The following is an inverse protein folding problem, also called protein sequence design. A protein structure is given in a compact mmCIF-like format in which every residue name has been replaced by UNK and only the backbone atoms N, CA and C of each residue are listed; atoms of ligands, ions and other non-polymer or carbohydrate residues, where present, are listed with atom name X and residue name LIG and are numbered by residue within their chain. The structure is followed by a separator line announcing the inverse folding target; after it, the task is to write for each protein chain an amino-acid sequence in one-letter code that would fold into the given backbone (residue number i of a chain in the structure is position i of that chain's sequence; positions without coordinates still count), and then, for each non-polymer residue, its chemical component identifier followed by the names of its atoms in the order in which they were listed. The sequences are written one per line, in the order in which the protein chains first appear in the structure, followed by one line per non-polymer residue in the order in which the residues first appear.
data_IF_134478601348
#
_entry.id   IF_134478601348
#
_cell.length_a   1.000
_cell.length_b   1.000
_cell.length_c   1.000
_cell.angle_alpha   90.00
_cell.angle_beta   90.00
_cell.angle_gamma   90.00
#
_symmetry.space_group_name_H-M   'P 1'
#
loop_
_entity.id
_entity.type
_entity.pdbx_description
1 polymer ?
#
# COMPACT_ATOMS: atom_id res chain seq x y z
N UNK A 1 4.42 -2.65 4.49
CA UNK A 1 5.03 -1.88 4.00
C UNK A 1 4.13 -0.92 2.91
N UNK A 2 3.60 0.23 3.83
CA UNK A 2 2.85 1.34 4.22
C UNK A 2 2.48 1.91 2.69
N UNK A 3 3.63 2.20 1.94
CA UNK A 3 3.57 3.19 0.98
C UNK A 3 2.61 2.05 0.04
N UNK A 4 2.98 0.94 -0.19
CA UNK A 4 2.21 0.32 -1.12
C UNK A 4 0.24 0.62 -0.77
N UNK A 5 -0.27 1.38 -0.09
CA UNK A 5 -1.31 1.47 0.16
C UNK A 5 -1.71 2.60 -1.02
N UNK A 6 -0.81 3.90 -1.53
CA UNK A 6 -0.68 4.17 -2.52
C UNK A 6 -0.92 3.38 -3.73
N UNK A 7 -0.28 2.61 -3.78
CA UNK A 7 -0.28 2.14 -5.22
C UNK A 7 -1.77 1.35 -5.39
N UNK A 8 -2.28 0.26 -4.25
CA UNK A 8 -3.73 -0.04 -4.26
C UNK A 8 -4.98 1.58 -4.66
N UNK A 9 -4.54 2.64 -3.87
CA UNK A 9 -5.16 3.87 -4.65
C UNK A 9 -5.07 4.22 -5.77
N UNK A 10 -3.82 4.80 -6.56
CA UNK A 10 -3.50 4.62 -7.78
C UNK A 10 -4.01 3.46 -9.04
N UNK A 11 -4.52 2.35 -8.32
CA UNK A 11 -4.49 1.13 -9.33
C UNK A 11 -5.83 1.18 -9.98
N UNK A 12 -7.36 1.94 -9.01
CA UNK A 12 -8.47 1.81 -9.20
C UNK A 12 -8.84 0.65 -9.32
N UNK A 13 -8.52 -0.03 -9.12
CA UNK A 13 -8.93 -2.17 -8.80
C UNK A 13 -9.79 -2.45 -7.64
N UNK A 14 -9.42 -1.77 -6.49
CA UNK A 14 -10.17 -1.87 -5.05
C UNK A 14 -11.16 -1.50 -5.16
N UNK A 15 -12.33 -2.26 -4.07
CA UNK A 15 -13.74 -1.71 -4.18
C UNK A 15 -13.52 -0.85 -3.21
N UNK A 16 -14.39 0.10 -2.53
CA UNK A 16 -14.77 1.69 -2.05
C UNK A 16 -15.18 1.15 -0.41
N UNK A 17 -15.52 1.09 0.67
CA UNK A 17 -16.00 0.88 1.71
C UNK A 17 -16.40 2.18 2.38
N UNK A 18 -17.30 2.18 3.35
CA UNK A 18 -18.22 3.22 3.99
C UNK A 18 -17.18 2.48 5.34
N UNK A 19 -16.50 3.72 6.20
CA UNK A 19 -15.97 3.98 7.71
C UNK A 19 -16.55 5.05 8.29
N UNK A 20 -16.42 4.87 9.52
CA UNK A 20 -16.29 6.26 10.39
C UNK A 20 -15.52 6.09 11.67
N UNK A 21 -15.02 7.32 11.67
CA UNK A 21 -14.13 8.34 12.59
C UNK A 21 -14.79 8.93 13.58
N UNK A 22 -13.90 9.45 14.63
CA UNK A 22 -14.26 10.75 15.53
C UNK A 22 -13.56 11.77 14.79
N UNK A 23 -13.69 12.99 14.34
CA UNK A 23 -13.40 14.14 14.01
C UNK A 23 -13.44 15.22 14.94
N UNK A 24 -12.46 16.12 15.16
CA UNK A 24 -12.46 17.56 15.80
C UNK A 24 -12.78 18.65 14.98
N UNK A 25 -14.15 18.76 15.24
CA UNK A 25 -14.83 20.33 13.71
C UNK A 25 -15.62 21.06 15.12
N UNK A 26 -14.88 22.68 15.04
CA UNK A 26 -15.33 23.91 15.64
C UNK A 26 -15.47 23.77 17.37
N UNK A 27 -14.19 22.89 17.61
CA UNK A 27 -14.44 22.28 19.18
C UNK A 27 -15.17 21.36 19.74
N UNK A 28 -16.05 20.38 18.74
CA UNK A 28 -16.85 19.21 19.29
C UNK A 28 -16.10 18.06 18.64
N UNK A 29 -16.30 17.47 19.36
CA UNK A 29 -15.98 15.46 18.51
C UNK A 29 -17.66 15.01 17.83
N UNK A 30 -17.16 15.38 16.57
CA UNK A 30 -18.44 14.63 15.87
C UNK A 30 -18.07 12.93 15.17
N UNK A 31 -18.79 12.20 15.14
CA UNK A 31 -18.65 10.85 14.47
C UNK A 31 -18.46 10.93 12.56
N UNK A 32 -18.14 11.29 12.37
CA UNK A 32 -18.34 10.92 10.45
C UNK A 32 -17.88 9.86 10.04
N UNK A 33 -19.02 9.50 9.04
CA UNK A 33 -18.78 8.68 8.00
C UNK A 33 -18.02 9.05 6.62
N UNK A 34 -16.81 8.56 6.11
CA UNK A 34 -16.23 8.35 4.66
C UNK A 34 -16.37 7.01 3.89
N UNK A 35 -15.88 7.28 2.84
CA UNK A 35 -15.38 6.27 1.95
C UNK A 35 -13.89 6.61 1.98
N UNK A 36 -13.43 4.91 1.92
CA UNK A 36 -12.05 4.79 1.41
C UNK A 36 -12.20 3.50 0.92
N UNK A 37 -10.81 3.10 0.19
CA UNK A 37 -10.73 1.97 -0.05
C UNK A 37 -10.60 0.47 0.71
N UNK A 38 -11.11 -0.28 0.50
CA UNK A 38 -10.85 -1.50 1.24
C UNK A 38 -9.29 -1.89 0.93
N UNK A 39 -8.46 -1.41 1.49
CA UNK A 39 -7.09 -1.71 2.08
C UNK A 39 -7.08 -3.38 1.88
N UNK A 40 -5.90 -3.83 1.50
CA UNK A 40 -5.68 -5.26 1.69
C UNK A 40 -4.10 -5.43 1.71
N UNK A 41 -3.61 -5.61 3.08
CA UNK A 41 -2.23 -5.22 2.62
C UNK A 41 -1.49 -6.98 2.71
N UNK A 42 -2.46 -7.94 2.90
CA UNK A 42 -2.19 -9.52 2.39
C UNK A 42 -1.32 -9.54 1.17
N UNK A 43 -1.78 -8.81 -0.10
CA UNK A 43 -1.36 -8.79 -1.34
C UNK A 43 0.57 -8.80 -1.57
N UNK A 44 0.52 -7.74 -0.40
CA UNK A 44 2.02 -7.03 -0.71
C UNK A 44 3.17 -8.08 -0.48
N UNK A 45 3.18 -9.12 0.22
CA UNK A 45 3.99 -9.91 0.25
C UNK A 45 4.00 -11.02 -1.34
N UNK A 46 2.99 -11.10 -2.23
CA UNK A 46 3.32 -11.31 -3.17
C UNK A 46 3.85 -10.47 -4.28
N UNK A 47 3.15 -9.48 -4.21
CA UNK A 47 3.70 -8.21 -4.96
C UNK A 47 5.21 -8.35 -5.20
N UNK A 48 5.42 -7.67 -3.62
CA UNK A 48 6.73 -7.91 -3.28
C UNK A 48 7.86 -8.54 -3.78
N UNK A 49 7.75 -9.96 -3.88
CA UNK A 49 8.21 -10.98 -4.65
C UNK A 49 8.23 -10.55 -5.77
N UNK A 50 7.25 -10.53 -6.27
CA UNK A 50 7.31 -9.87 -8.00
C UNK A 50 8.27 -9.03 -8.65
N UNK A 51 8.06 -7.72 -7.26
CA UNK A 51 9.06 -6.89 -7.73
C UNK A 51 10.64 -7.17 -7.99
N UNK A 52 10.82 -8.47 -6.71
CA UNK A 52 12.10 -8.60 -6.44
C UNK A 52 12.90 -9.45 -7.47
N UNK A 53 11.69 -10.53 -8.18
CA UNK A 53 11.96 -10.90 -9.19
C UNK A 53 13.04 -10.31 -10.52
N UNK A 54 11.73 -9.03 -10.76
CA UNK A 54 11.91 -8.05 -11.88
C UNK A 54 12.69 -7.48 -12.12
N UNK A 55 13.59 -6.51 -10.80
CA UNK A 55 14.19 -5.88 -9.94
C UNK A 55 15.40 -6.69 -9.79
N UNK A 56 16.72 -5.92 -10.09
CA UNK A 56 18.30 -6.33 -9.59
C UNK A 56 17.70 -6.11 -7.67
N UNK A 57 17.17 -6.79 -7.15
CA UNK A 57 17.46 -6.29 -5.68
C UNK A 57 18.32 -7.02 -5.04
N UNK A 58 18.38 -6.29 -4.25
CA UNK A 58 20.24 -6.46 -3.05
C UNK A 58 19.64 -6.52 -1.91
N UNK A 59 19.09 -7.47 -1.37
CA UNK A 59 19.00 -7.41 0.28
C UNK A 59 20.44 -7.18 1.04
N UNK A 60 19.91 -6.64 2.23
CA UNK A 60 21.23 -6.12 2.71
C UNK A 60 20.96 -6.50 4.35
N UNK A 61 22.11 -6.70 5.08
CA UNK A 61 22.24 -6.25 6.74
C UNK A 61 22.28 -5.16 7.64
N UNK A 62 21.71 -4.58 8.23
CA UNK A 62 22.09 -3.33 9.22
C UNK A 62 21.86 -3.80 10.43
N UNK A 63 23.09 -3.76 10.79
CA UNK A 63 23.26 -4.44 12.40
C UNK A 63 22.99 -5.84 12.62
N UNK A 64 22.73 -6.84 11.59
CA UNK A 64 22.61 -8.28 12.10
C UNK A 64 20.89 -7.74 11.89
N UNK A 65 20.36 -7.54 11.25
CA UNK A 65 18.46 -7.31 11.06
C UNK A 65 18.88 -7.74 9.51
N UNK A 66 18.52 -8.58 8.67
CA UNK A 66 17.89 -8.64 6.89
C UNK A 66 16.88 -7.56 7.28
N UNK A 67 17.42 -6.67 5.80
CA UNK A 67 17.12 -4.94 5.67
C UNK A 67 16.69 -5.23 4.36
N UNK A 68 15.62 -4.74 3.61
CA UNK A 68 15.26 -4.43 2.68
C UNK A 68 15.11 -2.94 1.92
N UNK A 69 15.75 -2.36 1.00
CA UNK A 69 15.95 -1.02 0.72
C UNK A 69 15.01 -0.89 -0.80
N UNK A 70 14.43 -0.16 -0.72
CA UNK A 70 13.61 0.35 -1.78
C UNK A 70 13.97 1.51 -2.30
N UNK A 71 13.69 2.09 -3.51
CA UNK A 71 13.08 3.09 -4.02
C UNK A 71 11.13 2.81 -3.93
N UNK A 72 11.19 4.26 -3.07
CA UNK A 72 9.26 4.32 -3.12
C UNK A 72 8.90 4.67 -4.17
N UNK A 73 9.41 5.42 -4.86
CA UNK A 73 8.45 5.95 -6.19
C UNK A 73 8.65 4.59 -7.00
N UNK A 74 9.69 3.91 -7.33
CA UNK A 74 10.04 2.63 -8.67
C UNK A 74 8.67 1.79 -7.92
N UNK A 75 8.67 1.25 -6.37
CA UNK A 75 7.97 0.46 -5.69
C UNK A 75 6.79 0.48 -6.06
N UNK A 76 6.11 2.19 -5.96
CA UNK A 76 4.33 2.61 -6.27
C UNK A 76 4.11 2.24 -6.98
N UNK A 77 4.63 2.59 -8.27
CA UNK A 77 4.72 2.77 -9.63
C UNK A 77 4.83 1.34 -10.16
N UNK A 78 5.81 0.71 -9.85
CA UNK A 78 5.33 -1.36 -10.08
C UNK A 78 4.32 -2.01 -9.35
N UNK A 79 3.80 -1.45 -8.45
CA UNK A 79 2.85 -1.92 -7.60
C UNK A 79 1.31 -1.68 -8.40
N UNK A 80 1.29 -0.20 -8.69
CA UNK A 80 0.27 0.11 -9.30
C UNK A 80 0.00 -0.34 -10.91
N UNK A 81 0.73 -0.71 -11.45
CA UNK A 81 0.45 -1.88 -12.19
C UNK A 81 0.45 -2.53 -11.98
N UNK A 82 0.94 -3.75 -11.53
CA UNK A 82 0.74 -5.07 -10.57
C UNK A 82 -0.49 -5.07 -10.26
N UNK A 83 -1.65 -3.87 -9.57
CA UNK A 83 -2.71 -4.50 -9.34
C UNK A 83 -3.85 -4.42 -10.46
N UNK A 84 -3.34 -3.16 -11.65
CA UNK A 84 -4.04 -3.65 -12.70
C UNK A 84 -3.88 -4.48 -13.74
N UNK A 85 -2.85 -4.89 -13.65
CA UNK A 85 -2.56 -6.33 -14.07
C UNK A 85 -3.42 -7.78 -14.04
N UNK A 86 -3.70 -7.88 -12.37
CA UNK A 86 -4.13 -9.08 -12.10
C UNK A 86 -5.60 -8.84 -11.45
N UNK A 87 -6.86 -9.85 -11.56
CA UNK A 87 -7.65 -9.64 -10.70
C UNK A 87 -7.46 -10.17 -9.57
N UNK A 88 -7.78 -9.01 -8.51
CA UNK A 88 -7.24 -9.37 -7.07
C UNK A 88 -8.65 -9.40 -6.46
#
# INVERSE_FOLDING_TARGET
NTSLHLAEERSNMFPLIENQAAFLKNGEIIWEKYQEIDYNSEVFIALGRAYEKEHDFHPTTIIGAPTKIYDMRDLVDFGTKYFQTKNH
#
